data_IF_562869527292
#
_entry.id   IF_562869527292
#
_cell.length_a   1.000
_cell.length_b   1.000
_cell.length_c   1.000
_cell.angle_alpha   90.00
_cell.angle_beta   90.00
_cell.angle_gamma   90.00
#
_symmetry.space_group_name_H-M   'P 1'
#
loop_
_entity.id
_entity.type
_entity.pdbx_description
1 polymer ?
#
# COMPACT_ATOMS: atom_id res chain seq x y z
N UNK A 1 25.84 21.19 -24.67
CA UNK A 1 24.38 21.31 -25.37
C UNK A 1 23.84 20.43 -24.81
N UNK A 2 22.92 20.73 -24.10
CA UNK A 2 21.47 20.04 -23.00
C UNK A 2 20.63 20.58 -22.51
N UNK A 3 19.38 20.51 -23.71
CA UNK A 3 18.40 21.21 -23.62
C UNK A 3 17.63 20.35 -22.38
N UNK A 4 17.37 21.60 -21.26
CA UNK A 4 16.39 21.59 -19.88
C UNK A 4 15.21 22.03 -20.52
N UNK A 5 14.14 21.12 -20.88
CA UNK A 5 12.54 21.48 -21.15
C UNK A 5 12.25 21.90 -19.63
N UNK A 6 11.79 22.75 -19.97
CA UNK A 6 11.30 23.82 -18.88
C UNK A 6 9.92 24.06 -19.24
N UNK A 7 8.72 22.96 -18.48
CA UNK A 7 7.19 22.87 -18.80
C UNK A 7 6.73 24.88 -18.36
N UNK A 8 6.71 25.82 -18.89
CA UNK A 8 6.02 27.01 -18.59
C UNK A 8 4.43 26.61 -17.73
N UNK A 9 4.35 27.40 -16.91
CA UNK A 9 3.12 27.43 -15.94
C UNK A 9 1.88 27.41 -16.92
N UNK A 10 1.67 27.66 -18.12
CA UNK A 10 0.47 28.33 -18.91
C UNK A 10 -0.09 26.98 -19.38
N UNK A 11 0.13 25.75 -19.60
CA UNK A 11 -0.38 24.82 -20.02
C UNK A 11 -1.41 23.97 -19.50
N UNK A 12 -1.41 25.00 -17.60
CA UNK A 12 -2.56 23.93 -16.74
C UNK A 12 -3.71 24.70 -16.62
N UNK A 13 -3.94 25.89 -17.48
CA UNK A 13 -5.10 26.98 -17.46
C UNK A 13 -6.24 26.32 -18.48
N UNK A 14 -5.81 25.47 -19.51
CA UNK A 14 -6.36 25.07 -20.28
C UNK A 14 -7.11 23.53 -20.54
N UNK A 15 -6.33 22.84 -19.38
CA UNK A 15 -7.23 21.54 -19.14
C UNK A 15 -8.82 21.27 -18.73
N UNK A 16 -9.58 21.36 -19.63
CA UNK A 16 -10.79 21.10 -19.17
C UNK A 16 -10.83 19.54 -18.67
N UNK A 17 -11.06 19.67 -16.86
CA UNK A 17 -10.92 18.27 -16.48
C UNK A 17 -11.82 17.14 -17.24
N UNK A 18 -11.93 16.73 -18.12
CA UNK A 18 -12.38 15.55 -18.14
C UNK A 18 -13.34 14.52 -17.56
N UNK A 19 -14.49 14.51 -17.67
CA UNK A 19 -15.64 13.77 -17.04
C UNK A 19 -15.41 12.39 -16.73
N UNK A 20 -14.06 11.98 -17.62
CA UNK A 20 -13.49 11.02 -17.10
C UNK A 20 -12.56 10.43 -16.48
N UNK A 21 -12.69 9.83 -15.43
CA UNK A 21 -11.60 9.35 -14.12
C UNK A 21 -10.59 8.75 -14.80
N UNK A 22 -10.69 7.39 -15.79
CA UNK A 22 -9.70 6.64 -16.34
C UNK A 22 -8.53 8.04 -17.06
N UNK A 23 -7.69 7.91 -16.76
CA UNK A 23 -6.59 8.59 -17.21
C UNK A 23 -5.79 7.53 -18.47
N UNK A 24 -5.93 6.36 -18.80
CA UNK A 24 -5.25 5.84 -19.52
C UNK A 24 -6.20 4.52 -20.12
N UNK A 25 -6.32 4.19 -20.71
CA UNK A 25 -7.35 2.78 -21.18
C UNK A 25 -6.56 2.42 -22.21
N UNK A 26 -5.90 0.66 -22.24
CA UNK A 26 -5.62 -0.30 -23.32
C UNK A 26 -5.93 -1.72 -23.09
N UNK A 27 -6.11 -2.48 -23.79
CA UNK A 27 -6.10 -4.16 -23.57
C UNK A 27 -5.26 -4.67 -22.27
N UNK A 28 -3.81 -4.10 -22.01
CA UNK A 28 -3.55 -4.30 -20.97
C UNK A 28 -3.62 -3.73 -19.86
N UNK A 29 -3.31 -2.50 -19.92
CA UNK A 29 -3.37 -1.44 -18.76
C UNK A 29 -4.53 -0.57 -18.92
N UNK A 30 -4.87 -0.37 -17.43
CA UNK A 30 -5.94 0.68 -16.66
C UNK A 30 -5.57 1.78 -16.02
N UNK A 31 -5.45 2.77 -16.22
CA UNK A 31 -4.69 3.91 -15.18
C UNK A 31 -6.12 4.74 -14.89
N UNK A 32 -6.68 4.63 -13.57
CA UNK A 32 -7.34 5.35 -12.93
C UNK A 32 -7.28 6.53 -11.60
N UNK A 33 -7.76 7.32 -12.19
CA UNK A 33 -8.11 8.06 -10.99
C UNK A 33 -8.76 8.28 -10.25
N UNK A 34 -9.22 7.66 -9.26
CA UNK A 34 -10.06 7.55 -8.41
C UNK A 34 -10.04 7.13 -6.51
N UNK A 35 -10.82 7.57 -5.99
CA UNK A 35 -11.12 6.83 -4.38
C UNK A 35 -11.31 5.58 -4.29
N UNK A 36 -10.23 5.33 -3.47
CA UNK A 36 -10.43 3.24 -3.52
C UNK A 36 -11.89 3.19 -2.86
N UNK A 37 -12.42 4.18 -1.51
CA UNK A 37 -13.42 3.83 -0.72
C UNK A 37 -15.08 3.88 -1.49
N UNK A 38 -15.01 4.82 -2.59
CA UNK A 38 -15.98 4.93 -3.79
C UNK A 38 -15.89 4.41 -4.77
N UNK A 39 -14.63 4.44 -4.82
CA UNK A 39 -14.76 4.02 -6.86
C UNK A 39 -15.64 2.63 -7.05
N UNK A 40 -16.19 2.59 -8.27
CA UNK A 40 -16.96 1.74 -8.68
C UNK A 40 -16.57 1.24 -10.52
N UNK A 41 -15.25 1.47 -10.30
CA UNK A 41 -14.45 0.73 -11.86
C UNK A 41 -13.86 -0.34 -11.65
N UNK A 42 -13.92 -1.15 -10.34
CA UNK A 42 -13.61 -2.68 -10.43
C UNK A 42 -14.86 -3.33 -9.70
N UNK A 43 -15.07 -4.12 -10.16
CA UNK A 43 -16.14 -5.53 -10.20
C UNK A 43 -15.43 -6.24 -9.25
N UNK A 44 -16.60 -6.52 -8.09
CA UNK A 44 -16.06 -7.56 -6.89
C UNK A 44 -15.63 -8.70 -7.71
N UNK A 45 -15.25 -9.55 -6.84
CA UNK A 45 -14.32 -10.72 -7.56
C UNK A 45 -13.62 -10.80 -8.77
N UNK A 46 -12.85 -9.71 -9.00
CA UNK A 46 -12.34 -9.67 -10.63
C UNK A 46 -11.08 -9.60 -10.68
N UNK A 47 -10.31 -9.40 -9.29
CA UNK A 47 -8.77 -9.21 -9.22
C UNK A 47 -8.40 -10.18 -8.50
N UNK A 48 -7.39 -10.91 -9.61
CA UNK A 48 -6.37 -12.00 -8.94
C UNK A 48 -5.56 -11.57 -8.36
N UNK A 49 -4.27 -10.29 -8.22
CA UNK A 49 -4.09 -9.99 -7.58
C UNK A 49 -4.13 -8.47 -7.29
N UNK A 50 -3.93 -8.36 -5.65
CA UNK A 50 -3.06 -6.84 -5.91
C UNK A 50 -1.61 -6.59 -4.66
N UNK A 51 -1.25 -5.38 -5.11
CA UNK A 51 0.15 -5.27 -5.01
C UNK A 51 -0.39 -3.56 -4.34
N UNK A 52 0.25 -3.47 -2.94
CA UNK A 52 -0.31 -1.71 -2.73
C UNK A 52 0.84 -1.48 -1.59
N UNK A 53 1.25 -0.33 -1.60
CA UNK A 53 1.80 0.35 -0.30
C UNK A 53 1.16 1.48 0.15
N UNK A 54 -0.27 1.13 1.21
CA UNK A 54 -0.97 2.51 1.19
C UNK A 54 -0.28 3.52 1.82
N UNK A 55 -0.68 4.86 1.87
CA UNK A 55 -0.20 5.83 2.60
C UNK A 55 -0.07 5.42 3.93
N UNK A 56 1.01 5.23 4.91
CA UNK A 56 1.21 4.81 6.10
C UNK A 56 1.16 6.28 7.22
N UNK A 57 0.40 7.40 7.00
CA UNK A 57 0.06 8.50 7.75
C UNK A 57 1.34 9.11 8.26
N UNK A 58 2.60 8.89 7.20
CA UNK A 58 3.46 9.14 8.08
C UNK A 58 4.32 10.35 7.65
N UNK A 59 3.96 11.23 6.86
CA UNK A 59 4.08 12.67 6.32
C UNK A 59 2.94 13.35 5.42
N UNK A 60 1.93 14.02 6.10
CA UNK A 60 1.29 14.82 5.66
C UNK A 60 0.73 15.95 6.70
N UNK A 61 1.21 17.15 6.29
CA UNK A 61 0.98 18.07 7.05
C UNK A 61 -0.38 18.32 6.02
N UNK A 62 -1.81 18.33 6.78
CA UNK A 62 -2.48 18.87 5.76
C UNK A 62 -2.54 20.45 6.13
N UNK A 63 -1.98 21.10 5.24
CA UNK A 63 -1.79 22.83 5.69
C UNK A 63 -3.55 23.18 5.96
N UNK A 64 -3.41 24.31 7.18
CA UNK A 64 -4.52 24.36 6.84
C UNK A 64 -5.94 23.66 7.45
N UNK A 65 -6.06 23.04 8.32
CA UNK A 65 -7.59 22.54 9.15
C UNK A 65 -7.29 21.90 10.42
N UNK A 66 -7.19 22.25 11.62
CA UNK A 66 -7.26 21.99 12.85
C UNK A 66 -7.48 19.79 13.03
N UNK A 67 -7.69 19.31 12.30
CA UNK A 67 -7.86 17.56 12.39
C UNK A 67 -6.86 17.26 12.02
N UNK A 68 -5.85 17.10 12.32
CA UNK A 68 -4.68 15.65 12.69
C UNK A 68 -5.25 14.36 12.47
N UNK A 69 -5.62 13.29 11.47
CA UNK A 69 -6.09 12.72 11.65
C UNK A 69 -5.77 11.53 12.43
N UNK A 70 -6.28 11.51 13.96
CA UNK A 70 -5.63 10.37 14.95
C UNK A 70 -5.69 8.95 14.25
N UNK A 71 -4.72 8.07 15.23
CA UNK A 71 -4.18 6.95 14.73
C UNK A 71 -5.21 6.20 14.73
N UNK A 72 -6.64 6.31 15.41
CA UNK A 72 -7.70 5.51 15.21
C UNK A 72 -8.15 5.80 14.11
N UNK A 73 -8.82 7.17 13.74
CA UNK A 73 -9.03 7.36 12.38
C UNK A 73 -8.28 6.68 10.95
N UNK A 74 -7.03 6.55 11.51
CA UNK A 74 -6.15 5.99 10.08
C UNK A 74 -6.67 4.69 10.30
N UNK A 75 -6.92 3.85 11.45
CA UNK A 75 -7.25 2.55 11.19
C UNK A 75 -8.41 2.60 10.63
N UNK A 76 -9.65 3.27 11.32
CA UNK A 76 -10.78 3.18 10.82
C UNK A 76 -10.68 3.64 8.86
N UNK A 77 -10.03 4.37 8.30
CA UNK A 77 -9.81 4.37 6.93
C UNK A 77 -9.19 3.16 6.14
N UNK A 78 -8.41 2.21 7.21
CA UNK A 78 -7.64 1.30 6.78
C UNK A 78 -8.32 0.45 6.69
N UNK A 79 -9.65 -0.35 7.60
CA UNK A 79 -10.48 -1.14 7.75
C UNK A 79 -11.31 -0.50 6.56
N UNK A 80 -11.63 0.44 6.25
CA UNK A 80 -12.82 0.55 4.70
C UNK A 80 -11.96 0.55 3.67
N UNK A 81 -10.69 0.87 3.07
CA UNK A 81 -10.19 0.45 2.01
C UNK A 81 -9.34 -0.83 2.08
N UNK A 82 -9.14 -1.95 2.99
CA UNK A 82 -8.86 -3.05 3.12
C UNK A 82 -9.96 -3.88 2.59
N UNK A 83 -11.44 -3.25 3.11
CA UNK A 83 -12.80 -4.23 2.84
C UNK A 83 -12.90 -4.13 1.62
N UNK A 84 -12.82 -3.16 1.16
CA UNK A 84 -12.54 -2.58 -0.65
C UNK A 84 -11.99 -3.77 -1.55
N UNK A 85 -10.83 -3.66 -0.95
CA UNK A 85 -9.65 -4.64 -1.21
C UNK A 85 -10.05 -6.35 -1.33
N UNK A 86 -10.52 -6.89 -0.09
CA UNK A 86 -11.24 -8.17 -0.03
C UNK A 86 -12.42 -7.87 -1.09
N UNK A 87 -13.48 -7.43 -0.75
CA UNK A 87 -14.58 -7.69 -2.01
C UNK A 87 -13.88 -7.79 -3.40
N UNK A 88 -13.61 -6.84 -4.08
CA UNK A 88 -12.82 -7.04 -5.21
C UNK A 88 -11.87 -8.20 -5.82
N UNK A 89 -11.13 -8.68 -4.72
CA UNK A 89 -10.37 -9.94 -4.85
C UNK A 89 -11.39 -11.06 -5.48
N UNK A 90 -10.95 -12.16 -6.20
CA UNK A 90 -11.20 -13.40 -6.54
C UNK A 90 -11.08 -13.87 -5.32
N UNK A 91 -11.90 -15.13 -5.35
CA UNK A 91 -12.41 -16.43 -4.29
C UNK A 91 -10.52 -17.13 -3.68
N UNK A 92 -10.26 -17.28 -4.83
CA UNK A 92 -8.47 -17.40 -4.88
C UNK A 92 -7.47 -16.07 -5.49
N UNK A 93 -7.94 -15.07 -4.92
CA UNK A 93 -7.32 -14.08 -5.09
C UNK A 93 -6.18 -13.48 -4.09
N UNK A 94 -4.83 -13.01 -4.11
CA UNK A 94 -3.95 -12.72 -3.04
C UNK A 94 -3.84 -11.26 -3.11
N UNK A 95 -2.95 -10.85 -1.78
CA UNK A 95 -2.94 -9.57 -1.52
C UNK A 95 -1.46 -9.48 -1.16
N UNK A 96 -1.05 -8.61 -1.56
CA UNK A 96 0.95 -8.24 -1.03
C UNK A 96 0.52 -6.67 -0.45
N UNK A 97 0.70 -6.63 0.56
CA UNK A 97 0.65 -5.22 1.58
C UNK A 97 1.63 -4.92 1.96
N UNK A 98 2.10 -4.20 1.44
CA UNK A 98 3.53 -3.65 1.94
C UNK A 98 3.14 -2.16 3.00
N UNK A 99 4.00 -2.63 4.31
CA UNK A 99 3.66 -1.33 5.24
C UNK A 99 4.85 -1.06 6.34
N UNK A 100 4.99 -0.70 7.13
CA UNK A 100 5.62 -0.48 8.33
C UNK A 100 5.62 -1.02 9.23
N UNK A 101 7.22 -1.75 10.04
CA UNK A 101 6.89 -2.72 11.04
C UNK A 101 5.80 -1.90 12.58
N UNK A 102 6.69 -0.71 12.73
CA UNK A 102 5.88 0.38 13.59
C UNK A 102 6.47 1.87 13.06
N UNK A 103 5.85 2.87 13.68
CA UNK A 103 6.04 4.16 13.69
C UNK A 103 5.69 4.58 14.78
N UNK A 104 6.89 5.96 14.97
CA UNK A 104 7.34 6.78 16.10
C UNK A 104 6.79 7.93 16.10
N UNK A 105 6.44 9.06 14.99
CA UNK A 105 5.90 10.03 15.26
C UNK A 105 4.41 10.26 15.40
N UNK A 106 4.13 10.99 16.90
CA UNK A 106 3.46 11.19 17.29
C UNK A 106 2.79 9.55 18.05
N UNK A 107 4.16 9.11 18.45
CA UNK A 107 3.88 7.72 19.76
C UNK A 107 4.39 6.26 19.09
N UNK A 108 4.91 5.22 19.72
CA UNK A 108 5.22 4.67 19.20
C UNK A 108 3.64 3.74 18.88
N UNK A 109 3.42 2.97 17.74
CA UNK A 109 2.35 2.44 17.10
C UNK A 109 2.85 1.26 16.65
N UNK A 110 2.39 -0.14 16.36
CA UNK A 110 2.35 -1.17 15.78
C UNK A 110 1.74 -1.25 14.96
N UNK A 111 1.94 -0.31 13.71
CA UNK A 111 1.11 -0.31 12.33
C UNK A 111 1.16 -1.81 11.91
N UNK A 112 1.98 -2.83 11.55
CA UNK A 112 2.20 -3.44 11.00
C UNK A 112 1.25 -4.62 11.89
N UNK A 113 1.52 -5.00 13.13
CA UNK A 113 0.56 -5.72 13.98
C UNK A 113 -1.21 -5.58 13.57
N UNK A 114 -1.19 -4.10 13.86
CA UNK A 114 -2.96 -3.86 14.09
C UNK A 114 -3.58 -3.35 11.91
N UNK A 115 -3.11 -3.61 11.00
CA UNK A 115 -3.24 -3.76 9.93
C UNK A 115 -3.22 -5.21 9.30
N UNK A 116 -2.45 -6.01 10.04
CA UNK A 116 -2.74 -7.60 9.81
C UNK A 116 -3.61 -7.40 10.38
N UNK A 117 -3.93 -7.53 11.83
CA UNK A 117 -5.24 -7.91 12.59
C UNK A 117 -6.40 -7.39 12.13
N UNK A 118 -6.76 -5.82 11.87
CA UNK A 118 -7.82 -5.81 10.81
C UNK A 118 -8.10 -6.38 9.53
N UNK A 119 -6.90 -6.61 8.39
CA UNK A 119 -7.16 -7.43 7.64
C UNK A 119 -7.49 -9.07 8.07
N UNK A 120 -7.42 -9.42 8.69
CA UNK A 120 -7.79 -10.50 9.42
C UNK A 120 -9.14 -10.52 9.73
N UNK A 121 -9.69 -9.76 10.59
CA UNK A 121 -11.04 -9.75 10.74
C UNK A 121 -11.86 -9.03 10.09
N UNK A 122 -11.33 -8.71 8.78
CA UNK A 122 -12.34 -8.52 7.49
C UNK A 122 -12.65 -9.77 6.47
N UNK A 123 -11.33 -10.68 7.24
CA UNK A 123 -11.79 -12.24 6.60
C UNK A 123 -10.62 -12.56 5.42
N UNK A 124 -9.71 -11.80 5.39
CA UNK A 124 -8.02 -12.50 4.34
C UNK A 124 -7.65 -12.94 5.65
N UNK A 125 -7.17 -14.27 5.27
CA UNK A 125 -6.45 -15.42 5.72
C UNK A 125 -4.30 -15.13 5.52
N UNK A 126 -3.83 -15.01 6.50
CA UNK A 126 -2.67 -14.82 6.53
C UNK A 126 -1.70 -15.98 5.55
N UNK A 127 -0.48 -15.67 4.77
CA UNK A 127 0.24 -16.67 4.04
C UNK A 127 1.42 -16.57 4.77
N UNK A 128 2.25 -15.13 4.36
CA UNK A 128 3.63 -15.35 4.84
C UNK A 128 4.07 -13.50 4.97
N UNK A 129 4.81 -13.41 5.51
CA UNK A 129 5.78 -12.04 5.52
C UNK A 129 7.25 -11.80 5.05
N UNK A 130 7.34 -11.49 3.95
CA UNK A 130 8.69 -10.65 3.58
C UNK A 130 8.99 -9.83 4.45
N UNK A 131 10.23 -9.71 4.88
CA UNK A 131 11.05 -8.47 5.83
C UNK A 131 11.80 -7.89 4.50
N UNK A 132 11.36 -6.84 4.43
CA UNK A 132 11.89 -5.91 3.14
C UNK A 132 12.84 -4.97 3.87
N UNK A 133 14.48 -5.73 3.56
CA UNK A 133 15.25 -4.14 4.11
C UNK A 133 15.72 -3.48 2.64
N UNK A 134 15.03 -2.30 3.07
CA UNK A 134 14.91 -0.97 2.22
C UNK A 134 16.36 -0.54 2.19
N UNK A 135 17.68 -1.20 2.72
CA UNK A 135 18.79 -0.43 2.48
C UNK A 135 19.49 0.88 2.47
N UNK A 136 18.38 1.53 3.29
CA UNK A 136 18.12 3.19 3.09
C UNK A 136 18.59 3.36 4.67
N UNK A 137 20.32 3.10 4.87
CA UNK A 137 20.60 3.77 6.23
C UNK A 137 20.60 5.31 6.55
N UNK A 138 18.91 5.54 6.80
CA UNK A 138 19.03 7.14 7.21
C UNK A 138 19.95 7.14 8.37
N UNK A 139 20.50 7.99 8.74
CA UNK A 139 21.76 8.18 10.15
C UNK A 139 20.51 8.35 11.01
N UNK A 140 19.38 7.81 11.51
CA UNK A 140 18.54 7.97 12.31
C UNK A 140 18.70 7.17 13.86
N UNK A 141 20.35 8.35 14.01
CA UNK A 141 20.86 7.81 15.50
C UNK A 141 19.55 8.32 16.64
N UNK A 142 18.97 7.47 17.07
CA UNK A 142 17.95 7.79 18.31
C UNK A 142 18.15 9.07 19.49
N UNK A 143 19.08 10.17 18.93
CA UNK A 143 19.71 11.02 19.84
C UNK A 143 19.33 11.47 21.11
N UNK A 144 17.95 10.85 21.55
CA UNK A 144 17.22 11.86 22.44
C UNK A 144 16.75 10.11 23.19
N UNK A 145 17.76 8.89 23.66
CA UNK A 145 18.00 8.02 23.92
C UNK A 145 19.22 7.41 24.31
N UNK A 146 20.64 7.58 23.84
CA UNK A 146 21.73 7.46 23.78
C UNK A 146 22.21 7.67 24.91
N UNK A 147 22.32 8.53 25.14
CA UNK A 147 23.09 9.40 26.07
C UNK A 147 22.68 8.87 27.70
N UNK A 148 21.68 7.93 27.61
CA UNK A 148 20.78 7.35 28.77
C UNK A 148 20.96 5.73 28.77
N UNK A 149 21.38 4.75 29.72
CA UNK A 149 21.54 3.62 29.61
C UNK A 149 20.37 3.21 30.21
N UNK A 150 19.20 3.83 30.17
CA UNK A 150 18.55 3.80 31.20
C UNK A 150 17.20 3.42 30.38
N UNK A 151 17.46 3.53 29.12
CA UNK A 151 16.16 3.23 28.08
C UNK A 151 16.65 3.37 26.85
N UNK A 152 17.45 2.24 26.24
CA UNK A 152 18.28 2.28 24.86
C UNK A 152 16.58 1.40 23.90
N UNK A 153 16.76 2.38 22.66
CA UNK A 153 16.04 1.87 21.57
C UNK A 153 16.06 1.94 20.24
N UNK A 154 15.92 0.46 19.59
CA UNK A 154 16.77 0.36 18.02
C UNK A 154 15.46 0.85 17.16
N UNK A 155 15.79 1.65 15.93
CA UNK A 155 14.74 1.37 14.78
C UNK A 155 14.69 -0.09 13.91
N UNK A 156 13.93 -0.43 13.46
CA UNK A 156 14.28 -1.61 12.94
C UNK A 156 13.97 -0.97 11.32
N UNK A 157 15.18 -0.86 10.27
CA UNK A 157 15.42 -0.40 9.06
C UNK A 157 14.53 -0.98 8.08
N UNK A 158 13.33 -1.68 8.19
CA UNK A 158 12.23 -2.70 7.72
C UNK A 158 10.90 -2.89 7.78
N UNK A 159 10.49 -2.63 6.25
CA UNK A 159 8.95 -3.01 6.32
C UNK A 159 8.55 -4.28 6.01
N UNK A 160 7.02 -4.26 6.01
CA UNK A 160 6.73 -5.62 6.10
C UNK A 160 6.29 -5.65 4.72
N UNK A 161 6.07 -7.04 3.66
CA UNK A 161 5.42 -6.87 2.89
C UNK A 161 4.52 -8.39 3.01
N UNK A 162 2.82 -7.92 3.60
CA UNK A 162 2.36 -9.20 4.08
C UNK A 162 1.59 -9.85 2.84
N UNK A 163 1.71 -11.23 2.83
CA UNK A 163 1.27 -11.83 2.05
C UNK A 163 -0.23 -12.74 2.29
N UNK A 164 -1.43 -12.35 1.80
CA UNK A 164 -2.76 -12.56 2.46
C UNK A 164 -3.64 -13.14 0.69
N UNK A 165 -4.59 -13.70 1.58
CA UNK A 165 -5.44 -14.75 0.63
C UNK A 165 -6.94 -14.32 0.96
N UNK A 166 -7.82 -14.54 -0.03
CA UNK A 166 -9.30 -14.04 0.36
C UNK A 166 -9.92 -15.64 0.90
N UNK A 167 -9.90 -16.51 -0.08
CA UNK A 167 -10.85 -18.16 0.87
C UNK A 167 -9.57 -19.51 0.66
N UNK A 168 -8.97 -19.16 -1.13
CA UNK A 168 -8.14 -20.71 -1.28
C UNK A 168 -6.77 -19.96 -1.30
N UNK A 169 -6.02 -20.62 -1.15
CA UNK A 169 -4.34 -20.05 -1.83
C UNK A 169 -4.14 -20.88 -2.92
N UNK A 170 -4.80 -22.00 -3.40
CA UNK A 170 -4.72 -22.52 -4.46
C UNK A 170 -5.42 -21.84 -5.73
N UNK A 171 -5.02 -21.64 -7.01
CA UNK A 171 -5.55 -21.19 -7.97
C UNK A 171 -6.19 -21.71 -8.33
N UNK A 172 -7.81 -21.78 -8.65
CA UNK A 172 -8.50 -22.32 -9.00
C UNK A 172 -9.42 -22.09 -9.90
N UNK A 173 -9.31 -20.81 -10.36
CA UNK A 173 -10.22 -19.79 -11.96
C UNK A 173 -9.02 -19.48 -12.94
N UNK A 174 -9.08 -19.17 -13.67
CA UNK A 174 -8.23 -18.75 -14.85
C UNK A 174 -8.08 -19.85 -16.17
N UNK A 175 -7.71 -19.88 -16.92
CA UNK A 175 -7.02 -20.62 -18.27
C UNK A 175 -6.23 -21.78 -17.13
N UNK A 176 -5.48 -21.72 -16.48
CA UNK A 176 -4.27 -22.82 -15.67
C UNK A 176 -3.08 -23.07 -16.17
N UNK A 177 -3.28 -22.15 -17.25
CA UNK A 177 -2.15 -22.12 -18.43
C UNK A 177 -0.89 -21.42 -17.46
N UNK A 178 0.64 -21.97 -17.90
CA UNK A 178 1.56 -21.53 -17.10
C UNK A 178 2.53 -20.46 -18.11
N UNK A 179 2.33 -19.54 -17.66
CA UNK A 179 2.97 -18.17 -18.29
C UNK A 179 4.51 -17.98 -18.46
N UNK A 180 5.12 -19.12 -17.75
CA UNK A 180 6.60 -19.19 -17.33
C UNK A 180 7.00 -20.74 -17.36
N UNK A 181 8.27 -20.47 -18.07
CA UNK A 181 8.62 -22.33 -18.38
C UNK A 181 8.99 -22.64 -16.88
N UNK A 182 9.47 -23.68 -16.66
CA UNK A 182 10.54 -24.32 -15.55
C UNK A 182 11.40 -23.72 -15.21
N UNK A 183 12.23 -23.56 -16.70
CA UNK A 183 13.09 -22.97 -17.47
C UNK A 183 13.63 -21.32 -16.20
N UNK A 184 12.77 -20.73 -16.91
CA UNK A 184 12.55 -19.05 -16.26
C UNK A 184 12.73 -18.96 -14.97
N UNK A 185 11.42 -20.12 -13.95
CA UNK A 185 11.71 -20.33 -12.69
C UNK A 185 12.77 -20.44 -11.79
N UNK A 186 13.72 -21.07 -12.03
CA UNK A 186 15.21 -21.01 -11.96
C UNK A 186 16.15 -20.83 -11.98
N UNK A 187 15.78 -19.35 -12.79
CA UNK A 187 17.03 -18.48 -13.35
C UNK A 187 16.78 -17.38 -11.73
#
# INVERSE_FOLDING_TARGET
MGDKIFFENEMFENLRFSSSRIFFDSRMLKITNDNVITTKYISNKSIDLIVTSPPYNVDIEYSSHNNKLSYRDYLNFSKNWLSRCFEWLKDDGRFCLNIPIDKNKGGQQSVGADLITIAKDIGFKYHSTIVWNEGNISRRTAWGSWLSASAPYVIALVELIVILYKKTWKKTSGSRESDITKEEFME
#
